data_IF_393936479845
#
_entry.id   IF_393936479845
#
_cell.length_a   1.000
_cell.length_b   1.000
_cell.length_c   1.000
_cell.angle_alpha   90.00
_cell.angle_beta   90.00
_cell.angle_gamma   90.00
#
_symmetry.space_group_name_H-M   'P 1'
#
loop_
_entity.id
_entity.type
_entity.pdbx_description
1 polymer ?
#
# COMPACT_ATOMS: atom_id res chain seq x y z
N UNK A 1 1.77 -11.56 -5.18
CA UNK A 1 2.28 -10.26 -5.97
C UNK A 1 2.17 -9.57 -4.80
N UNK A 2 3.31 -9.20 -4.91
CA UNK A 2 3.53 -8.22 -3.31
C UNK A 2 4.14 -7.22 -4.29
N UNK A 3 4.82 -6.76 -4.95
CA UNK A 3 5.99 -6.58 -5.68
C UNK A 3 5.07 -5.06 -6.20
N UNK A 4 4.59 -4.98 -6.34
CA UNK A 4 3.56 -4.05 -7.06
C UNK A 4 3.54 -2.60 -5.77
N UNK A 5 3.04 -2.95 -4.48
CA UNK A 5 3.06 -1.33 -3.68
C UNK A 5 4.43 -1.21 -3.12
N UNK A 6 5.22 -1.85 -3.00
CA UNK A 6 6.46 -2.31 -3.11
C UNK A 6 7.49 -1.30 -3.92
N UNK A 7 6.86 -1.15 -5.45
CA UNK A 7 7.23 -0.45 -6.49
C UNK A 7 7.05 1.06 -6.45
N UNK A 8 5.90 1.14 -6.11
CA UNK A 8 5.50 2.32 -5.59
C UNK A 8 5.96 3.39 -5.08
N UNK A 9 5.61 2.86 -3.39
CA UNK A 9 6.57 3.09 -2.38
C UNK A 9 7.99 3.95 -2.72
N UNK A 10 8.96 2.54 -3.77
CA UNK A 10 10.37 2.97 -4.36
C UNK A 10 9.87 4.14 -5.07
N UNK A 11 9.06 4.00 -6.17
CA UNK A 11 8.63 5.21 -7.37
C UNK A 11 8.56 6.87 -6.57
N UNK A 12 7.88 6.80 -5.16
CA UNK A 12 7.39 7.82 -4.29
C UNK A 12 9.28 8.51 -3.68
N UNK A 13 9.47 7.72 -3.03
CA UNK A 13 10.99 7.70 -2.40
C UNK A 13 11.78 8.75 -3.79
N UNK A 14 11.78 7.83 -4.42
CA UNK A 14 12.81 8.29 -6.05
C UNK A 14 12.30 9.80 -6.51
N UNK A 15 11.49 10.19 -6.28
CA UNK A 15 10.33 11.30 -7.41
C UNK A 15 10.93 12.47 -6.00
N UNK A 16 10.66 12.24 -4.69
CA UNK A 16 10.99 12.77 -3.87
C UNK A 16 12.49 13.44 -3.82
N UNK A 17 13.41 12.70 -4.00
CA UNK A 17 14.90 12.94 -3.42
C UNK A 17 14.83 13.76 -5.01
N UNK A 18 14.22 13.39 -6.42
CA UNK A 18 14.39 14.08 -7.30
C UNK A 18 14.33 15.26 -7.57
N UNK A 19 13.11 15.48 -6.35
CA UNK A 19 12.58 17.11 -6.34
C UNK A 19 13.56 17.35 -5.40
N UNK A 20 13.52 17.35 -4.15
CA UNK A 20 14.49 17.69 -2.96
C UNK A 20 16.11 18.19 -4.04
N UNK A 21 16.30 17.20 -5.14
CA UNK A 21 17.61 17.76 -5.73
C UNK A 21 17.74 18.69 -6.53
N UNK A 22 15.97 18.97 -6.67
CA UNK A 22 16.09 20.58 -8.10
C UNK A 22 15.73 18.96 -9.34
N UNK A 23 15.85 18.43 -9.57
CA UNK A 23 15.75 17.75 -10.65
C UNK A 23 14.74 16.44 -11.25
N UNK A 24 13.78 17.09 -10.74
CA UNK A 24 12.47 17.03 -10.33
C UNK A 24 12.03 17.22 -12.30
N UNK A 25 11.32 16.06 -13.13
CA UNK A 25 10.73 16.23 -14.63
C UNK A 25 10.41 17.68 -14.68
N UNK A 26 10.78 18.10 -16.17
CA UNK A 26 9.88 19.48 -16.37
C UNK A 26 8.57 19.02 -16.98
N UNK A 27 8.66 17.28 -17.74
CA UNK A 27 7.46 16.87 -17.75
C UNK A 27 6.23 16.70 -16.96
N UNK A 28 4.85 17.34 -17.15
CA UNK A 28 3.53 16.85 -16.43
C UNK A 28 3.21 15.38 -16.23
N UNK A 29 3.45 14.76 -16.96
CA UNK A 29 3.28 13.47 -17.08
C UNK A 29 3.82 12.65 -15.92
N UNK A 30 4.92 12.52 -15.64
CA UNK A 30 5.52 12.01 -14.46
C UNK A 30 5.29 12.52 -12.96
N UNK A 31 4.77 13.64 -13.26
CA UNK A 31 4.52 14.21 -11.54
C UNK A 31 2.65 13.91 -11.46
N UNK A 32 1.71 13.83 -12.46
CA UNK A 32 0.78 13.30 -12.69
C UNK A 32 1.21 12.12 -11.38
N UNK A 33 1.63 11.62 -12.61
CA UNK A 33 1.66 9.72 -12.17
C UNK A 33 2.08 9.40 -10.60
N UNK A 34 2.85 10.86 -10.49
CA UNK A 34 3.82 10.12 -8.58
C UNK A 34 2.61 11.28 -7.93
N UNK A 35 1.87 11.55 -8.06
CA UNK A 35 0.45 12.32 -7.16
C UNK A 35 -0.03 11.40 -7.01
N UNK A 36 -0.53 10.76 -8.48
CA UNK A 36 -1.59 9.21 -8.21
C UNK A 36 -1.12 7.87 -7.51
N UNK A 37 -0.18 8.29 -7.53
CA UNK A 37 0.68 7.02 -7.08
C UNK A 37 0.84 7.70 -6.11
N UNK A 38 1.31 8.74 -4.86
CA UNK A 38 1.39 9.41 -3.94
C UNK A 38 -0.28 9.02 -2.95
N UNK A 39 -1.55 9.68 -3.72
CA UNK A 39 -2.73 9.32 -3.20
C UNK A 39 -3.05 8.16 -3.13
N UNK A 40 -2.93 7.02 -3.65
CA UNK A 40 -3.22 5.31 -3.69
C UNK A 40 -2.33 4.82 -2.82
N UNK A 41 -1.36 5.41 -2.15
CA UNK A 41 -0.11 4.04 -1.66
C UNK A 41 -0.27 5.01 -0.10
N UNK A 42 -0.39 6.11 0.03
CA UNK A 42 -0.58 7.04 1.49
C UNK A 42 -2.15 6.86 1.75
N UNK A 43 -3.25 7.11 1.24
CA UNK A 43 -4.66 7.88 1.72
C UNK A 43 -5.72 6.56 1.22
N UNK A 44 -5.76 6.22 0.01
CA UNK A 44 -6.22 4.77 -0.75
C UNK A 44 -6.06 3.30 0.58
N UNK A 45 -4.40 3.42 0.54
CA UNK A 45 -4.05 2.37 1.82
C UNK A 45 -5.05 2.75 3.18
N UNK A 46 -4.34 3.95 3.33
CA UNK A 46 -4.92 4.07 5.05
C UNK A 46 -6.37 4.06 5.31
N UNK A 47 -7.43 4.27 4.35
CA UNK A 47 -8.35 4.02 4.42
C UNK A 47 -9.25 2.79 4.36
N UNK A 48 -8.30 1.51 3.59
CA UNK A 48 -8.50 0.39 4.02
C UNK A 48 -8.09 -0.27 5.36
N UNK A 49 -7.21 0.33 5.62
CA UNK A 49 -7.11 0.08 7.37
C UNK A 49 -8.65 -0.54 8.42
N UNK A 50 -9.31 0.77 8.16
CA UNK A 50 -10.55 -0.40 8.89
C UNK A 50 -11.53 -1.30 8.08
N UNK A 51 -11.22 -1.38 7.11
CA UNK A 51 -11.67 -2.80 6.82
C UNK A 51 -10.88 -3.58 6.85
N UNK A 52 -9.65 -4.10 6.69
CA UNK A 52 -8.80 -5.06 6.97
C UNK A 52 -8.88 -5.16 8.17
N UNK A 53 -8.99 -4.28 9.28
CA UNK A 53 -8.97 -4.54 10.76
C UNK A 53 -10.46 -5.73 11.63
N UNK A 54 -11.58 -5.20 10.39
CA UNK A 54 -12.61 -6.24 10.20
C UNK A 54 -12.53 -7.50 9.98
N UNK A 55 -11.89 -7.84 8.67
CA UNK A 55 -11.55 -9.02 7.62
C UNK A 55 -10.11 -9.55 9.20
N UNK A 56 -10.03 -9.23 9.78
CA UNK A 56 -8.49 -9.86 10.47
C UNK A 56 -9.13 -10.40 12.01
N UNK A 57 -10.29 -9.50 12.18
CA UNK A 57 -11.07 -9.38 13.34
C UNK A 57 -10.83 -11.36 14.09
N UNK A 58 -10.51 -12.13 14.92
CA UNK A 58 -10.01 -13.35 15.30
C UNK A 58 -8.67 -14.47 14.38
N UNK A 59 -8.24 -13.53 14.15
CA UNK A 59 -6.97 -13.64 13.37
C UNK A 59 -5.78 -14.20 14.53
N UNK A 60 -5.84 -13.66 15.91
CA UNK A 60 -4.50 -13.56 16.38
C UNK A 60 -3.48 -12.43 16.53
N UNK A 61 -3.71 -11.58 15.10
CA UNK A 61 -2.72 -10.45 15.02
C UNK A 61 -3.21 -9.11 15.54
N UNK A 62 -1.80 -8.62 15.77
CA UNK A 62 -2.16 -7.14 16.52
C UNK A 62 -2.43 -6.25 15.39
N UNK A 63 -3.53 -5.24 15.98
CA UNK A 63 -4.53 -4.28 14.92
C UNK A 63 -3.04 -3.16 14.38
N UNK A 64 -2.10 -3.08 15.16
CA UNK A 64 -1.14 -2.68 14.76
C UNK A 64 -0.40 -3.24 13.39
N UNK A 65 -0.18 -4.37 13.72
CA UNK A 65 0.36 -5.66 12.37
C UNK A 65 -0.79 -5.41 11.19
N UNK A 66 -1.62 -5.61 11.68
CA UNK A 66 -2.65 -5.43 10.46
C UNK A 66 -2.84 -4.09 9.70
N UNK A 67 -2.63 -3.00 10.76
CA UNK A 67 -2.78 -1.42 10.09
C UNK A 67 -1.29 -1.67 9.06
N UNK A 68 -0.55 -1.59 9.51
CA UNK A 68 0.59 -1.60 8.93
C UNK A 68 1.00 -2.48 7.68
N UNK A 69 0.87 -3.64 7.46
CA UNK A 69 0.81 -4.28 6.54
C UNK A 69 0.05 -3.95 5.59
N UNK A 70 -1.72 -3.54 5.74
CA UNK A 70 -2.70 -2.47 5.02
C UNK A 70 -1.80 -1.56 4.37
N UNK A 71 -1.16 -0.75 5.34
CA UNK A 71 -0.25 0.60 4.43
C UNK A 71 0.45 0.34 3.79
N UNK A 72 1.26 -0.45 3.51
CA UNK A 72 2.81 -1.17 2.84
C UNK A 72 1.92 -1.86 1.87
N UNK A 73 1.32 -2.55 2.04
CA UNK A 73 0.48 -3.67 0.90
C UNK A 73 -0.47 -3.08 0.05
N UNK A 74 -1.22 -2.70 1.03
CA UNK A 74 -2.69 -2.31 0.20
C UNK A 74 -3.68 -3.65 0.40
N UNK A 75 -4.40 -4.02 -0.32
CA UNK A 75 -5.55 -4.58 -1.10
C UNK A 75 -4.62 -6.46 -1.22
N UNK A 76 -3.59 -5.45 -1.81
CA UNK A 76 -2.91 -7.17 -1.90
C UNK A 76 -2.03 -8.22 -1.00
N UNK A 77 -2.07 -7.42 0.35
CA UNK A 77 -2.14 -8.15 1.53
C UNK A 77 -3.42 -8.86 1.98
N UNK A 78 -4.58 -8.34 2.53
CA UNK A 78 -5.44 -8.47 3.25
C UNK A 78 -6.45 -9.91 2.34
N UNK A 79 -6.64 -9.62 1.02
CA UNK A 79 -7.02 -10.74 0.60
C UNK A 79 -6.52 -11.87 0.22
N UNK A 80 -5.46 -12.00 0.44
CA UNK A 80 -4.60 -13.20 -0.15
C UNK A 80 -4.53 -14.34 1.26
N UNK A 81 -4.53 -13.22 2.62
CA UNK A 81 -4.78 -13.70 3.73
C UNK A 81 -6.26 -14.50 4.16
N UNK A 82 -6.96 -13.59 3.37
CA UNK A 82 -8.75 -14.26 3.27
C UNK A 82 -8.93 -15.61 2.58
N UNK A 83 -8.21 -15.57 1.71
CA UNK A 83 -8.18 -16.76 0.76
C UNK A 83 -7.37 -18.06 1.00
N UNK A 84 -6.32 -17.71 1.80
CA UNK A 84 -5.46 -18.88 2.78
C UNK A 84 -6.25 -19.58 3.33
N UNK A 85 -6.83 -18.76 4.67
CA UNK A 85 -7.60 -18.63 5.91
C UNK A 85 -8.83 -19.86 5.22
N UNK A 86 -9.31 -19.04 4.23
CA UNK A 86 -10.82 -20.06 4.28
C UNK A 86 -10.89 -21.23 3.13
N UNK A 87 -9.19 -21.97 2.29
CA UNK A 87 -8.57 -22.94 2.02
C UNK A 87 -8.62 -23.85 3.14
N UNK A 88 -7.78 -23.20 4.21
CA UNK A 88 -7.42 -24.41 5.33
C UNK A 88 -8.36 -24.84 6.50
N UNK A 89 -9.92 -24.37 5.94
CA UNK A 89 -11.01 -24.38 6.79
C UNK A 89 -12.00 -25.24 6.04
N UNK A 90 -11.42 -26.37 5.20
CA UNK A 90 -12.45 -26.95 4.22
C UNK A 90 -11.66 -28.50 4.24
#
# INVERSE_FOLDING_TARGET
>A
MRAVPVIGWLYLIAGLIAAAAGRAPAHRLPRVLWWIDAFLSVVVHAAQIPFALRAARGSGRSAAEIALMTQIFGLTWWRTVDHGQREDTR
#
